data_IF_664687466721
#
_entry.id   IF_664687466721
#
_cell.length_a   1.000
_cell.length_b   1.000
_cell.length_c   1.000
_cell.angle_alpha   90.00
_cell.angle_beta   90.00
_cell.angle_gamma   90.00
#
_symmetry.space_group_name_H-M   'P 1'
#
loop_
_entity.id
_entity.type
_entity.pdbx_description
1 polymer ?
#
# COMPACT_ATOMS: atom_id res chain seq x y z
N UNK A 1 -11.68 2.20 17.94
CA UNK A 1 -11.55 2.63 15.95
C UNK A 1 -10.99 4.07 16.28
N UNK A 2 -10.39 4.28 15.44
CA UNK A 2 -9.17 5.27 15.31
C UNK A 2 -10.39 6.95 15.26
N UNK A 3 -10.24 7.67 16.31
CA UNK A 3 -10.66 8.90 16.27
C UNK A 3 -9.90 10.05 15.13
N UNK A 4 -10.55 10.23 13.89
CA UNK A 4 -9.76 10.98 13.19
C UNK A 4 -9.48 12.15 13.82
N UNK A 5 -10.53 12.58 14.75
CA UNK A 5 -10.52 13.98 14.91
C UNK A 5 -9.34 14.76 15.84
N UNK A 6 -8.32 13.07 16.57
CA UNK A 6 -7.76 13.58 17.36
C UNK A 6 -6.06 13.20 16.90
N UNK A 7 -6.06 12.20 15.88
CA UNK A 7 -4.90 12.27 15.21
C UNK A 7 -4.36 13.46 14.07
N UNK A 8 -2.92 13.65 14.31
CA UNK A 8 -2.52 14.55 13.26
C UNK A 8 -2.41 14.43 11.65
N UNK A 9 -2.57 13.10 11.40
CA UNK A 9 -2.34 12.51 10.47
C UNK A 9 -2.83 10.92 9.96
N UNK A 10 -3.12 10.25 8.97
CA UNK A 10 -3.51 9.16 8.67
C UNK A 10 -2.27 8.51 7.34
N UNK A 11 -1.38 7.75 8.20
CA UNK A 11 -0.29 6.85 7.05
C UNK A 11 -1.32 5.75 6.19
N UNK A 12 -1.17 6.10 5.26
CA UNK A 12 -2.43 5.33 4.35
C UNK A 12 -1.62 3.79 3.97
N UNK A 13 -0.46 3.69 3.70
CA UNK A 13 0.82 2.85 3.37
C UNK A 13 1.65 2.55 4.67
N UNK A 14 1.08 1.30 5.39
CA UNK A 14 2.09 0.83 5.78
C UNK A 14 2.01 -0.99 6.01
N UNK A 15 2.99 -1.45 6.00
CA UNK A 15 2.98 -3.16 6.12
C UNK A 15 3.26 -3.70 7.39
N UNK A 16 2.16 -4.73 7.42
CA UNK A 16 2.48 -5.59 8.35
C UNK A 16 2.90 -7.07 7.97
N UNK A 17 4.37 -7.13 8.54
CA UNK A 17 5.43 -7.77 7.99
C UNK A 17 5.26 -9.42 9.31
N UNK A 18 5.74 -10.13 9.51
CA UNK A 18 5.90 -11.48 10.33
C UNK A 18 7.42 -11.12 10.56
N UNK A 19 7.59 -11.09 12.04
CA UNK A 19 8.86 -10.73 12.69
C UNK A 19 9.83 -11.48 12.25
N UNK A 20 10.92 -11.54 11.45
CA UNK A 20 12.35 -12.70 11.31
C UNK A 20 12.25 -13.31 12.03
N UNK A 21 12.79 -14.71 11.63
CA UNK A 21 13.12 -16.07 12.15
C UNK A 21 11.95 -16.34 12.98
N UNK A 22 10.72 -16.05 12.24
CA UNK A 22 9.15 -16.63 12.65
C UNK A 22 8.74 -17.04 11.12
N UNK A 23 8.95 -16.42 9.81
CA UNK A 23 9.04 -17.07 8.47
C UNK A 23 9.00 -18.63 8.10
N UNK A 24 8.45 -19.44 8.03
CA UNK A 24 8.23 -21.00 7.92
C UNK A 24 8.96 -20.94 6.60
N UNK A 25 9.18 -20.46 5.92
CA UNK A 25 9.64 -20.32 4.54
C UNK A 25 11.19 -19.63 4.55
N UNK A 26 12.33 -20.95 3.68
CA UNK A 26 13.66 -20.69 3.44
C UNK A 26 13.63 -19.52 1.95
N UNK A 27 14.39 -18.67 2.36
CA UNK A 27 15.15 -17.55 1.51
C UNK A 27 13.96 -16.23 1.81
N UNK A 28 12.96 -16.43 2.47
CA UNK A 28 11.76 -15.17 2.82
C UNK A 28 13.05 -13.82 3.86
N UNK A 29 13.43 -14.65 4.29
CA UNK A 29 14.35 -13.68 5.38
C UNK A 29 15.73 -13.38 4.45
N UNK A 30 16.32 -13.75 3.62
CA UNK A 30 17.33 -13.10 2.53
C UNK A 30 16.56 -11.97 1.69
N UNK A 31 15.16 -12.43 1.20
CA UNK A 31 14.28 -10.79 0.18
C UNK A 31 14.46 -9.81 1.83
N UNK A 32 13.69 -10.04 2.33
CA UNK A 32 13.55 -9.05 3.49
C UNK A 32 14.71 -8.36 3.67
N UNK A 33 16.01 -8.98 4.02
CA UNK A 33 17.30 -8.60 4.37
C UNK A 33 17.50 -7.61 3.24
N UNK A 34 17.62 -7.95 2.04
CA UNK A 34 18.21 -7.23 0.65
C UNK A 34 16.79 -5.77 0.56
N UNK A 35 15.75 -6.14 0.84
CA UNK A 35 14.89 -5.07 0.95
C UNK A 35 15.33 -3.80 1.54
N UNK A 36 15.74 -4.26 3.02
CA UNK A 36 16.35 -3.52 4.41
C UNK A 36 17.49 -3.05 3.82
N UNK A 37 18.33 -3.33 2.83
CA UNK A 37 19.40 -2.51 2.58
C UNK A 37 19.36 -2.17 1.66
N UNK A 38 18.39 -2.00 0.52
CA UNK A 38 17.80 -1.22 -0.38
C UNK A 38 17.48 0.01 0.26
N UNK A 39 16.79 -0.15 0.82
CA UNK A 39 15.95 1.13 1.54
C UNK A 39 16.82 1.87 2.53
N UNK A 40 17.78 1.01 3.28
CA UNK A 40 18.72 1.35 3.77
C UNK A 40 17.82 1.96 5.50
N UNK A 41 17.27 1.06 5.66
CA UNK A 41 16.39 0.38 6.23
C UNK A 41 17.02 0.43 8.02
N UNK A 42 16.64 1.44 9.04
CA UNK A 42 16.94 1.29 10.21
C UNK A 42 16.62 -0.06 11.15
N UNK A 43 16.35 -0.40 10.53
CA UNK A 43 15.78 -2.44 11.50
C UNK A 43 16.80 -3.34 10.77
N UNK A 44 16.77 -4.45 11.60
CA UNK A 44 17.69 -5.89 11.05
C UNK A 44 16.45 -6.67 11.19
N UNK A 45 15.18 -6.19 11.51
CA UNK A 45 14.05 -7.18 10.84
C UNK A 45 13.05 -6.19 11.10
N UNK A 46 11.56 -6.76 10.67
CA UNK A 46 10.47 -5.67 10.48
C UNK A 46 9.78 -5.40 11.67
N UNK A 47 9.26 -4.59 12.08
CA UNK A 47 8.64 -4.20 13.86
C UNK A 47 7.64 -4.88 13.60
N UNK A 48 7.14 -5.57 14.54
CA UNK A 48 5.94 -5.92 14.96
C UNK A 48 4.68 -5.43 14.45
N UNK A 49 3.25 -5.91 14.78
CA UNK A 49 2.14 -4.88 14.51
C UNK A 49 2.17 -4.20 15.82
N UNK A 50 2.40 -5.19 17.04
CA UNK A 50 2.23 -4.13 18.57
C UNK A 50 3.13 -2.85 18.62
N UNK A 51 4.43 -3.30 18.28
CA UNK A 51 5.44 -2.32 17.74
C UNK A 51 5.20 -0.97 16.78
N UNK A 52 5.00 -1.93 15.90
CA UNK A 52 4.48 -0.16 15.10
C UNK A 52 3.08 0.21 15.24
N UNK A 53 1.87 -0.13 15.96
CA UNK A 53 0.92 0.67 17.19
C UNK A 53 1.58 1.78 18.15
N UNK A 54 2.21 1.06 18.84
CA UNK A 54 3.18 1.98 19.73
C UNK A 54 4.03 3.17 19.21
N UNK A 55 4.75 3.02 18.08
CA UNK A 55 5.35 3.79 17.63
C UNK A 55 4.24 4.74 16.83
N UNK A 56 3.32 4.50 16.15
CA UNK A 56 2.21 5.87 15.71
C UNK A 56 1.48 6.32 16.45
N UNK A 57 1.38 5.55 18.04
CA UNK A 57 0.63 6.65 18.70
C UNK A 57 1.51 7.61 19.10
N UNK A 58 2.75 7.15 19.57
CA UNK A 58 4.06 8.47 19.94
C UNK A 58 3.96 9.56 18.87
N UNK A 59 3.76 9.31 17.80
CA UNK A 59 3.76 10.55 16.64
C UNK A 59 2.25 11.01 16.61
N UNK A 60 1.16 10.55 17.32
CA UNK A 60 -0.31 10.92 16.93
C UNK A 60 -0.45 10.80 15.44
N UNK A 61 -0.32 9.49 14.87
CA UNK A 61 -0.41 9.44 13.65
C UNK A 61 -1.13 8.19 13.15
N UNK A 62 -2.18 7.94 12.90
CA UNK A 62 -3.20 6.58 12.41
C UNK A 62 -2.83 5.92 11.54
N UNK A 63 -2.46 4.68 11.24
CA UNK A 63 -1.86 3.78 10.38
C UNK A 63 -2.89 2.67 9.68
N UNK A 64 -2.85 2.77 8.18
CA UNK A 64 -3.79 1.39 7.73
C UNK A 64 -2.34 0.23 7.45
N UNK A 65 -2.22 -0.14 8.04
CA UNK A 65 -1.37 -1.19 7.92
C UNK A 65 -2.18 -2.84 7.00
N UNK A 66 -1.85 -3.45 6.48
CA UNK A 66 -1.97 -4.90 5.41
C UNK A 66 -0.45 -6.07 5.48
N UNK A 67 -0.59 -7.04 5.41
CA UNK A 67 0.22 -7.86 4.94
C UNK A 67 0.15 -7.72 3.29
N UNK A 68 1.25 -8.84 2.43
CA UNK A 68 0.97 -9.13 1.24
C UNK A 68 0.19 -10.33 0.83
N UNK A 69 -0.19 -10.83 0.11
CA UNK A 69 -0.28 -12.22 -0.08
C UNK A 69 0.05 -12.20 -2.13
N UNK A 70 1.53 -12.87 -1.75
CA UNK A 70 2.24 -13.31 -3.36
C UNK A 70 2.14 -14.92 -3.51
N UNK A 71 1.74 -15.35 -2.73
CA UNK A 71 1.89 -17.51 -2.44
C UNK A 71 2.16 -17.56 -3.78
N UNK A 72 1.49 -17.28 -4.71
CA UNK A 72 1.13 -18.05 -6.27
C UNK A 72 2.63 -17.74 -7.00
N UNK A 73 2.80 -16.69 -6.88
CA UNK A 73 4.16 -15.97 -7.75
C UNK A 73 5.85 -15.79 -7.09
N UNK A 74 5.69 -16.00 -5.99
CA UNK A 74 7.30 -16.16 -4.38
C UNK A 74 7.05 -17.21 -4.55
N UNK A 75 5.99 -18.15 -4.33
CA UNK A 75 6.24 -19.07 -3.13
C UNK A 75 6.13 -18.93 -1.57
N UNK A 76 6.17 -17.91 -1.08
CA UNK A 76 6.37 -17.45 0.35
C UNK A 76 4.98 -17.43 0.79
N UNK A 77 4.71 -18.56 1.92
CA UNK A 77 3.38 -18.12 2.57
C UNK A 77 3.19 -16.26 2.86
N UNK A 78 2.16 -16.11 2.91
CA UNK A 78 1.79 -14.70 3.30
C UNK A 78 1.61 -14.87 4.62
N UNK A 79 1.84 -13.41 5.48
CA UNK A 79 1.27 -13.36 7.19
C UNK A 79 -0.26 -13.30 7.00
N UNK A 80 -0.66 -14.22 7.68
CA UNK A 80 -2.39 -14.24 8.24
C UNK A 80 -2.82 -13.77 8.40
N UNK A 81 -3.99 -12.97 7.04
CA UNK A 81 -5.07 -12.09 7.44
C UNK A 81 -5.56 -12.30 8.93
N UNK A 82 -6.19 -13.27 9.26
CA UNK A 82 -6.43 -13.67 10.82
C UNK A 82 -6.01 -13.25 11.59
N UNK A 83 -4.39 -13.70 12.08
CA UNK A 83 -3.88 -13.03 12.82
C UNK A 83 -3.24 -11.28 12.66
N UNK A 84 -3.16 -11.05 11.81
CA UNK A 84 -3.42 -9.67 10.86
C UNK A 84 -4.47 -9.21 12.21
N UNK A 85 -5.69 -9.45 11.76
CA UNK A 85 -7.27 -8.58 12.16
C UNK A 85 -6.94 -9.06 13.35
N UNK A 86 -6.81 -9.73 14.27
CA UNK A 86 -6.86 -9.41 15.89
C UNK A 86 -5.82 -8.89 16.24
N UNK A 87 -4.21 -8.42 15.54
CA UNK A 87 -3.62 -7.85 16.27
C UNK A 87 -4.13 -6.54 15.94
N UNK A 88 -4.55 -6.19 14.93
CA UNK A 88 -5.01 -4.75 14.54
C UNK A 88 -6.49 -4.47 15.68
N UNK A 89 -6.95 -5.32 16.03
CA UNK A 89 -8.53 -5.12 16.87
C UNK A 89 -7.86 -4.94 17.88
N UNK A 90 -6.51 -5.15 18.65
CA UNK A 90 -5.95 -5.09 20.03
C UNK A 90 -5.49 -3.20 20.03
N UNK A 91 -5.40 -3.39 18.64
CA UNK A 91 -4.54 -1.72 18.51
C UNK A 91 -5.69 -0.48 17.56
N UNK A 92 -7.02 -1.27 17.76
CA UNK A 92 -7.81 -0.12 16.87
C UNK A 92 -7.90 1.20 16.95
N UNK A 93 -7.13 1.85 18.34
CA UNK A 93 -7.31 2.74 18.14
C UNK A 93 -6.12 3.77 17.72
N UNK A 94 -5.53 3.21 16.74
CA UNK A 94 -4.54 3.43 16.04
C UNK A 94 -4.25 2.67 14.50
N UNK A 95 -4.64 1.66 14.52
CA UNK A 95 -4.71 0.88 13.66
C UNK A 95 -5.88 0.57 12.85
N UNK A 96 -5.95 1.24 11.49
CA UNK A 96 -7.15 0.78 10.84
C UNK A 96 -6.24 -0.27 9.28
N UNK A 97 -7.11 -1.53 10.06
CA UNK A 97 -6.98 -2.58 8.98
C UNK A 97 -7.21 -2.69 7.43
N UNK A 98 -6.44 -3.28 6.63
CA UNK A 98 -6.45 -3.64 5.49
C UNK A 98 -6.02 -5.01 5.16
N UNK A 99 -6.52 -5.57 4.36
CA UNK A 99 -6.04 -7.33 3.66
C UNK A 99 -5.17 -7.15 2.74
N UNK A 100 -4.65 -8.89 2.09
CA UNK A 100 -4.16 -8.98 0.95
C UNK A 100 -4.57 -10.12 1.01
N UNK A 101 -5.15 -10.36 -0.61
CA UNK A 101 -5.49 -11.85 -0.99
C UNK A 101 -5.17 -11.58 -2.31
N UNK A 102 -4.24 -13.13 -2.96
CA UNK A 102 -3.53 -12.90 -4.20
C UNK A 102 -4.55 -13.76 -4.61
N UNK A 103 -4.76 -12.61 -5.93
CA UNK A 103 -5.96 -13.27 -7.35
C UNK A 103 -6.20 -14.11 -7.44
N UNK A 104 -5.15 -14.75 -8.12
CA UNK A 104 -4.96 -16.59 -8.34
C UNK A 104 -5.83 -17.59 -7.67
N UNK A 105 -6.27 -17.25 -6.07
CA UNK A 105 -7.19 -17.88 -5.06
C UNK A 105 -8.15 -18.20 -5.50
N UNK A 106 -8.59 -17.04 -6.53
CA UNK A 106 -9.68 -17.74 -7.59
C UNK A 106 -11.44 -17.18 -6.49
N UNK A 107 -12.09 -18.17 -6.45
CA UNK A 107 -13.31 -18.35 -5.71
C UNK A 107 -13.22 -18.64 -4.12
N UNK A 108 -11.98 -19.12 -3.78
CA UNK A 108 -11.40 -19.34 -2.94
C UNK A 108 -11.09 -17.66 -2.10
N UNK A 109 -10.24 -16.90 -2.65
CA UNK A 109 -10.10 -15.59 -2.60
C UNK A 109 -11.32 -14.40 -2.26
N UNK A 110 -12.14 -15.09 -3.14
CA UNK A 110 -13.57 -14.11 -3.31
C UNK A 110 -14.09 -14.11 -1.62
N UNK A 111 -14.57 -15.45 -1.46
CA UNK A 111 -15.02 -16.29 -0.09
C UNK A 111 -14.63 -15.57 1.41
N UNK A 112 -13.14 -15.47 1.22
CA UNK A 112 -12.45 -14.93 2.31
C UNK A 112 -12.40 -13.63 2.02
N UNK A 113 -12.05 -12.38 1.17
CA UNK A 113 -12.41 -11.19 1.37
C UNK A 113 -13.70 -10.66 1.98
N UNK A 114 -14.53 -11.35 1.33
CA UNK A 114 -16.31 -11.34 1.90
C UNK A 114 -16.12 -11.60 3.65
N UNK A 115 -15.25 -12.24 3.89
CA UNK A 115 -15.56 -12.94 5.40
C UNK A 115 -14.81 -11.96 6.12
N UNK A 116 -13.00 -11.33 5.59
CA UNK A 116 -12.59 -10.70 6.46
C UNK A 116 -13.42 -9.21 6.32
N UNK A 117 -14.10 -8.71 5.28
CA UNK A 117 -14.54 -7.43 5.61
C UNK A 117 -15.93 -7.56 6.70
N UNK A 118 -16.78 -8.66 6.21
CA UNK A 118 -18.40 -8.61 7.36
C UNK A 118 -17.48 -9.33 8.66
N UNK A 119 -17.17 -9.73 9.13
CA UNK A 119 -16.68 -10.36 10.27
C UNK A 119 -15.45 -9.75 10.91
N UNK A 120 -14.22 -9.33 10.47
CA UNK A 120 -12.85 -8.62 10.98
C UNK A 120 -12.71 -7.23 10.53
N UNK A 121 -14.22 -6.09 9.67
CA UNK A 121 -14.87 -5.09 9.27
C UNK A 121 -13.49 -4.33 9.10
N UNK A 122 -12.59 -5.42 7.86
CA UNK A 122 -11.44 -4.85 6.76
C UNK A 122 -12.35 -3.59 5.93
N UNK A 123 -11.29 -2.63 5.93
CA UNK A 123 -11.26 -1.16 5.18
C UNK A 123 -10.82 -1.62 3.82
N UNK A 124 -10.30 -2.02 3.35
CA UNK A 124 -9.76 -2.27 2.18
C UNK A 124 -8.75 -3.78 1.88
N UNK A 125 -8.59 -3.38 0.73
CA UNK A 125 -7.26 -4.57 0.43
C UNK A 125 -6.42 -3.87 -0.18
N UNK A 126 -4.95 -4.30 -0.27
CA UNK A 126 -3.74 -4.08 -0.93
C UNK A 126 -3.56 -5.13 -2.48
N UNK A 127 -3.18 -4.61 -2.94
CA UNK A 127 -2.48 -5.84 -4.40
C UNK A 127 -0.98 -5.06 -4.49
N UNK A 128 -0.40 -6.23 -4.84
CA UNK A 128 1.14 -6.05 -5.26
C UNK A 128 1.13 -6.43 -6.35
N UNK A 129 0.76 -6.09 -7.88
CA UNK A 129 0.55 -6.51 -9.15
C UNK A 129 1.88 -7.33 -9.49
N UNK A 130 3.27 -6.30 -9.14
CA UNK A 130 4.86 -6.78 -9.44
C UNK A 130 4.66 -7.97 -9.00
N UNK A 131 4.59 -8.27 -7.30
CA UNK A 131 4.57 -9.08 -6.16
C UNK A 131 3.72 -10.81 -7.20
N UNK A 132 2.95 -10.15 -6.95
CA UNK A 132 1.53 -11.41 -7.31
C UNK A 132 1.51 -11.54 -8.78
N UNK A 133 2.37 -11.13 -10.02
CA UNK A 133 2.30 -11.46 -11.32
C UNK A 133 1.36 -11.43 -12.03
N UNK A 134 0.52 -10.43 -11.91
CA UNK A 134 -0.58 -10.16 -12.84
C UNK A 134 -0.49 -8.76 -13.24
N UNK A 135 -1.56 -8.18 -14.23
CA UNK A 135 -2.06 -7.16 -14.53
C UNK A 135 -3.09 -6.84 -13.89
N UNK A 136 -2.63 -5.42 -13.58
CA UNK A 136 -4.68 -4.62 -12.42
C UNK A 136 -5.92 -5.54 -13.08
N UNK A 137 -5.85 -5.18 -14.66
CA UNK A 137 -7.09 -5.32 -15.15
C UNK A 137 -7.10 -6.91 -16.00
N UNK A 138 -6.50 -7.58 -15.34
CA UNK A 138 -6.76 -9.09 -15.92
C UNK A 138 -8.19 -9.58 -15.20
N UNK A 139 -9.00 -9.78 -15.91
CA UNK A 139 -10.11 -10.20 -15.74
C UNK A 139 -10.45 -11.40 -14.29
N UNK A 140 -8.99 -12.27 -14.47
CA UNK A 140 -8.95 -13.24 -13.33
C UNK A 140 -9.46 -12.24 -11.86
N UNK A 141 -8.73 -11.06 -11.67
CA UNK A 141 -9.17 -10.29 -10.55
C UNK A 141 -10.19 -9.68 -10.25
N UNK A 142 -10.82 -9.69 -11.63
CA UNK A 142 -12.20 -8.96 -11.10
C UNK A 142 -13.72 -9.55 -10.54
N UNK A 143 -13.68 -10.69 -10.07
CA UNK A 143 -14.82 -10.69 -8.88
C UNK A 143 -13.95 -10.50 -7.99
N UNK A 144 -12.58 -10.39 -7.26
CA UNK A 144 -12.30 -9.57 -5.50
C UNK A 144 -12.84 -8.32 -6.13
N UNK A 145 -12.78 -7.47 -7.34
CA UNK A 145 -12.86 -5.85 -7.41
C UNK A 145 -14.82 -6.22 -7.37
N UNK A 146 -15.49 -6.65 -7.93
CA UNK A 146 -16.77 -7.17 -7.69
C UNK A 146 -17.29 -7.01 -5.72
N UNK A 147 -16.47 -7.61 -5.30
CA UNK A 147 -16.73 -8.24 -4.04
C UNK A 147 -16.74 -6.36 -3.16
N UNK A 148 -15.17 -6.22 -3.13
CA UNK A 148 -14.77 -4.51 -2.64
C UNK A 148 -15.87 -3.54 -3.15
N UNK A 149 -16.09 -3.48 -4.34
CA UNK A 149 -16.90 -2.48 -4.49
C UNK A 149 -18.49 -2.56 -4.07
N UNK A 150 -18.90 -4.07 -3.96
CA UNK A 150 -20.27 -4.30 -2.81
C UNK A 150 -20.19 -4.10 -1.89
N UNK A 151 -19.03 -3.97 -1.03
CA UNK A 151 -18.97 -3.89 0.30
C UNK A 151 -18.30 -2.46 0.65
N UNK A 152 -18.27 -1.38 -0.33
CA UNK A 152 -17.56 -0.17 -0.03
C UNK A 152 -16.17 0.21 0.11
N UNK A 153 -15.49 -1.23 0.32
CA UNK A 153 -14.31 -1.34 0.33
C UNK A 153 -12.82 -0.43 -0.58
N UNK A 154 -11.53 0.20 0.12
CA UNK A 154 -10.75 0.52 -0.77
C UNK A 154 -10.11 -0.37 -1.26
N UNK A 155 -9.76 -0.50 -2.53
CA UNK A 155 -8.29 -0.88 -3.48
C UNK A 155 -7.36 0.22 -3.54
N UNK A 156 -6.11 -0.64 -3.04
CA UNK A 156 -4.45 0.28 -2.73
C UNK A 156 -3.65 -0.70 -3.71
N UNK A 157 -3.24 -0.43 -4.71
CA UNK A 157 -2.39 -0.76 -5.47
C UNK A 157 -0.87 -0.59 -5.66
N UNK A 158 0.03 -0.92 -5.55
CA UNK A 158 1.69 -1.07 -6.00
C UNK A 158 1.94 -0.64 -7.34
N UNK A 159 1.90 0.77 -7.52
CA UNK A 159 2.30 1.50 -8.66
C UNK A 159 3.80 2.12 -9.00
N UNK A 160 3.78 1.77 -10.19
CA UNK A 160 5.72 2.04 -10.14
C UNK A 160 6.77 1.02 -10.11
N UNK A 161 7.53 1.69 -10.17
CA UNK A 161 9.30 0.61 -9.38
C UNK A 161 8.74 0.20 -8.35
N UNK A 162 9.81 -1.10 -7.54
CA UNK A 162 9.17 -1.59 -6.60
C UNK A 162 10.96 -1.83 -6.23
N UNK A 163 10.69 -1.76 -4.87
CA UNK A 163 12.25 -2.33 -4.22
C UNK A 163 12.30 -4.06 -4.07
N UNK A 164 11.43 -4.48 -4.10
CA UNK A 164 11.65 -5.57 -3.90
C UNK A 164 11.91 -6.52 -5.11
N UNK A 165 13.58 -7.12 -4.94
CA UNK A 165 13.99 -8.27 -6.13
C UNK A 165 15.19 -6.96 -6.32
N UNK A 166 15.11 -5.39 -6.08
CA UNK A 166 16.23 -4.84 -6.36
C UNK A 166 17.42 -5.12 -5.75
N UNK A 167 18.69 -4.91 -6.90
CA UNK A 167 19.98 -5.48 -6.47
C UNK A 167 19.82 -6.95 -6.71
N UNK A 168 19.06 -8.01 -6.72
CA UNK A 168 19.26 -9.36 -7.04
C UNK A 168 19.51 -9.76 -8.57
N UNK A 169 19.76 -10.61 -9.09
CA UNK A 169 19.59 -11.16 -10.38
C UNK A 169 18.80 -11.28 -11.07
N UNK A 170 18.53 -10.50 -12.08
CA UNK A 170 17.32 -10.56 -13.05
C UNK A 170 16.14 -9.69 -12.24
N UNK A 171 16.05 -9.04 -11.04
CA UNK A 171 15.44 -8.77 -10.09
C UNK A 171 14.45 -9.74 -9.23
N UNK A 172 15.20 -11.05 -8.89
CA UNK A 172 14.55 -11.73 -8.35
C UNK A 172 13.04 -12.07 -9.44
N UNK A 173 13.00 -12.37 -10.57
CA UNK A 173 11.88 -12.61 -11.82
C UNK A 173 11.02 -11.55 -11.63
N UNK A 174 10.81 -10.74 -10.94
CA UNK A 174 10.24 -9.80 -10.77
C UNK A 174 9.87 -8.60 -11.84
N UNK A 175 8.51 -8.29 -12.64
CA UNK A 175 8.43 -8.14 -14.00
C UNK A 175 7.58 -6.01 -13.28
N UNK A 176 8.58 -5.08 -13.79
CA UNK A 176 7.97 -3.85 -13.33
C UNK A 176 6.50 -3.44 -14.48
N UNK A 177 6.76 -4.28 -14.88
CA UNK A 177 5.28 -3.48 -16.24
C UNK A 177 4.07 -4.04 -15.42
N UNK A 178 3.92 -5.14 -14.61
CA UNK A 178 2.82 -5.04 -13.71
C UNK A 178 2.51 -3.74 -12.55
N UNK A 179 2.94 -3.20 -12.12
CA UNK A 179 2.58 -1.97 -11.78
C UNK A 179 2.85 -0.35 -13.07
N UNK A 180 2.31 -0.91 -13.86
CA UNK A 180 2.01 0.75 -14.55
C UNK A 180 1.02 0.84 -14.48
N UNK A 181 0.47 2.30 -13.74
CA UNK A 181 -0.71 3.08 -13.56
C UNK A 181 -1.56 3.12 -14.58
N UNK A 182 -1.27 2.64 -15.99
CA UNK A 182 -2.13 2.67 -17.15
C UNK A 182 -3.07 1.86 -16.88
N UNK A 183 -2.69 0.40 -16.69
CA UNK A 183 -3.88 -0.67 -16.15
C UNK A 183 -4.99 -0.52 -15.19
N UNK A 184 -5.26 0.92 -14.33
CA UNK A 184 -6.23 1.07 -13.61
C UNK A 184 -6.94 1.75 -13.96
N UNK A 185 -6.14 2.71 -15.43
CA UNK A 185 -8.00 2.96 -16.30
C UNK A 185 -9.08 1.88 -16.68
N UNK A 186 -8.35 0.83 -16.84
CA UNK A 186 -9.40 -0.10 -17.03
C UNK A 186 -10.63 -0.29 -16.22
N UNK A 187 -10.02 -0.25 -15.24
CA UNK A 187 -10.31 -1.08 -13.43
C UNK A 187 -11.17 0.32 -13.36
N UNK A 188 -10.97 1.35 -13.45
CA UNK A 188 -11.82 2.52 -12.77
C UNK A 188 -12.82 2.55 -14.01
N UNK A 189 -12.95 2.11 -14.76
CA UNK A 189 -13.98 1.97 -16.03
C UNK A 189 -14.79 0.95 -15.79
N UNK A 190 -14.58 -0.15 -15.36
CA UNK A 190 -15.19 -0.93 -14.95
C UNK A 190 -15.89 -1.47 -13.70
N UNK A 191 -15.07 -0.54 -13.11
CA UNK A 191 -15.54 -0.47 -11.39
C UNK A 191 -15.17 1.28 -10.93
N UNK A 192 -16.65 1.94 -11.39
CA UNK A 192 -16.95 3.46 -11.32
C UNK A 192 -16.73 3.47 -9.66
N UNK A 193 -17.07 2.75 -9.14
CA UNK A 193 -17.62 3.20 -7.71
C UNK A 193 -17.27 2.85 -6.76
N UNK A 194 -15.73 1.73 -7.03
CA UNK A 194 -14.41 1.37 -6.33
C UNK A 194 -13.64 2.59 -6.09
N UNK A 195 -13.31 2.23 -4.83
CA UNK A 195 -11.96 3.38 -4.57
C UNK A 195 -10.87 2.90 -4.72
N UNK A 196 -10.05 3.52 -5.83
CA UNK A 196 -8.62 2.62 -6.19
C UNK A 196 -7.61 3.71 -5.82
N UNK A 197 -6.62 3.77 -4.71
CA UNK A 197 -5.71 4.12 -4.69
C UNK A 197 -4.22 3.39 -5.26
N UNK A 198 -3.85 4.44 -5.95
CA UNK A 198 -2.35 4.07 -6.60
C UNK A 198 -0.91 4.72 -5.80
N UNK A 199 -0.46 3.40 -5.08
CA UNK A 199 0.53 3.40 -4.28
C UNK A 199 1.60 3.75 -4.80
N UNK A 200 2.34 5.22 -3.69
CA UNK A 200 3.80 5.47 -4.04
C UNK A 200 3.42 6.48 -5.98
N UNK A 201 4.32 7.34 -5.78
CA UNK A 201 4.71 8.30 -7.24
C UNK A 201 4.52 8.02 -8.80
N UNK A 202 4.29 6.22 -8.59
CA UNK A 202 4.29 5.20 -9.45
C UNK A 202 5.26 5.77 -10.78
N UNK A 203 6.72 6.51 -10.33
CA UNK A 203 7.85 5.93 -11.12
C UNK A 203 8.25 5.10 -11.79
N UNK A 204 8.88 4.83 -12.91
CA UNK A 204 8.55 6.20 -13.97
C UNK A 204 7.69 6.56 -14.46
N UNK A 205 6.34 6.40 -14.34
CA UNK A 205 5.14 6.18 -15.11
C UNK A 205 3.81 7.36 -14.55
N UNK A 206 5.10 8.32 -14.15
CA UNK A 206 3.89 9.33 -13.45
C UNK A 206 2.97 10.36 -13.84
N UNK A 207 3.38 10.60 -15.02
CA UNK A 207 2.41 11.47 -16.11
C UNK A 207 1.31 10.52 -16.39
N UNK A 208 1.41 9.35 -16.14
CA UNK A 208 0.09 8.17 -16.29
C UNK A 208 -0.68 8.49 -15.25
N UNK A 209 0.04 7.69 -13.98
CA UNK A 209 -0.78 7.81 -12.94
C UNK A 209 -1.74 9.44 -12.73
N UNK A 210 -0.82 10.52 -12.75
CA UNK A 210 -1.21 12.09 -12.78
C UNK A 210 -2.59 12.22 -13.81
N UNK A 211 -2.77 11.50 -14.91
CA UNK A 211 -3.79 11.37 -15.97
C UNK A 211 -4.78 10.76 -15.52
N UNK A 212 -4.49 9.65 -15.34
CA UNK A 212 -6.10 8.64 -14.71
C UNK A 212 -6.46 8.86 -13.33
N UNK A 213 -5.41 9.51 -12.34
CA UNK A 213 -6.35 10.23 -11.36
C UNK A 213 -6.68 11.53 -11.42
N UNK A 214 -6.50 12.13 -12.68
CA UNK A 214 -6.62 13.69 -13.05
C UNK A 214 -8.66 13.33 -13.64
N UNK A 215 -8.47 11.70 -14.19
CA UNK A 215 -9.70 12.03 -15.16
C UNK A 215 -10.42 11.38 -14.57
N UNK A 216 -10.23 10.44 -13.49
CA UNK A 216 -10.91 9.05 -12.85
C UNK A 216 -11.74 9.09 -11.21
N UNK A 217 -12.90 10.03 -11.33
CA UNK A 217 -13.27 10.69 -9.65
C UNK A 217 -12.56 9.67 -8.64
N UNK A 218 -12.51 8.22 -8.81
CA UNK A 218 -12.52 7.36 -7.67
C UNK A 218 -10.96 6.83 -7.77
N UNK A 219 -10.22 7.43 -8.21
CA UNK A 219 -8.57 6.65 -8.09
C UNK A 219 -8.09 8.16 -7.51
N UNK A 220 -7.12 7.52 -6.43
CA UNK A 220 -6.81 8.49 -5.73
C UNK A 220 -4.53 8.10 -5.70
N UNK A 221 -3.72 9.35 -5.24
CA UNK A 221 -2.30 8.55 -5.32
C UNK A 221 -2.13 8.97 -3.97
N UNK A 222 -1.57 7.98 -3.69
CA UNK A 222 -0.59 7.62 -2.20
C UNK A 222 0.71 8.37 -2.31
N UNK A 223 1.32 8.95 -1.74
CA UNK A 223 3.12 9.30 -1.78
C UNK A 223 4.06 8.72 -1.37
N UNK A 224 3.48 7.42 -0.80
CA UNK A 224 4.59 6.67 -0.01
C UNK A 224 5.48 6.17 -1.02
N UNK A 225 6.42 5.33 -0.01
CA UNK A 225 7.79 4.63 -0.75
C UNK A 225 9.20 5.55 -1.51
N UNK A 226 8.69 6.90 -1.43
CA UNK A 226 9.68 8.17 -1.67
C UNK A 226 9.58 8.94 -1.22
N UNK A 227 10.86 9.10 -0.89
CA UNK A 227 11.35 10.80 0.09
C UNK A 227 10.57 11.53 -0.61
N UNK A 228 10.28 12.55 -0.14
CA UNK A 228 9.37 13.72 -0.66
C UNK A 228 10.27 14.33 -1.78
N UNK A 229 11.87 14.85 -1.17
CA UNK A 229 12.79 15.69 -2.09
C UNK A 229 13.08 14.98 -3.21
N UNK A 230 12.62 13.99 -3.42
CA UNK A 230 12.79 13.37 -4.80
C UNK A 230 11.86 13.62 -5.33
N UNK A 231 10.67 14.30 -5.17
CA UNK A 231 8.85 14.01 -6.10
C UNK A 231 9.67 15.33 -7.54
N UNK A 232 9.27 14.93 -8.58
CA UNK A 232 9.56 15.62 -9.13
C UNK A 232 8.42 16.98 -9.55
N UNK A 233 8.82 18.21 -10.56
CA UNK A 233 8.04 19.15 -10.05
C UNK A 233 6.57 19.43 -10.65
N UNK A 234 6.48 17.85 -11.72
CA UNK A 234 5.14 17.88 -12.10
C UNK A 234 4.16 17.30 -10.70
N UNK A 235 4.84 16.79 -9.97
CA UNK A 235 3.71 16.04 -8.66
C UNK A 235 3.87 17.12 -7.76
N UNK A 236 4.23 17.62 -7.51
CA UNK A 236 4.46 19.14 -6.47
C UNK A 236 3.42 19.91 -7.07
N UNK A 237 3.58 20.09 -8.60
CA UNK A 237 2.24 20.74 -9.09
C UNK A 237 1.02 20.85 -9.19
N UNK A 238 0.69 19.35 -9.49
CA UNK A 238 -0.54 18.44 -9.44
C UNK A 238 -1.16 18.57 -8.35
N UNK A 239 -0.22 18.54 -7.06
CA UNK A 239 -0.62 18.30 -5.63
C UNK A 239 -1.06 19.86 -5.09
N UNK A 240 -0.34 20.20 -5.43
CA UNK A 240 -1.28 22.34 -5.39
C UNK A 240 -2.03 22.55 -6.36
N UNK A 241 -2.73 21.83 -7.08
CA UNK A 241 -3.64 22.17 -7.76
C UNK A 241 -4.74 21.62 -8.49
N UNK A 242 -4.88 20.75 -9.09
CA UNK A 242 -6.02 19.99 -9.89
C UNK A 242 -6.24 18.87 -8.84
N UNK A 243 -5.38 18.23 -8.03
CA UNK A 243 -5.51 16.83 -7.62
C UNK A 243 -5.03 17.01 -6.04
N UNK A 244 -5.16 18.18 -5.56
CA UNK A 244 -4.93 18.29 -4.03
C UNK A 244 -5.88 17.67 -3.30
N UNK A 245 -6.89 17.33 -3.55
CA UNK A 245 -8.27 16.52 -2.75
C UNK A 245 -7.97 14.88 -2.97
N UNK A 246 -6.82 14.69 -4.26
CA UNK A 246 -6.81 13.06 -4.40
C UNK A 246 -5.36 12.60 -4.12
N UNK A 247 -4.77 13.17 -3.84
CA UNK A 247 -3.28 12.78 -3.02
C UNK A 247 -2.94 12.29 -1.37
N UNK A 248 -2.41 11.62 -1.18
CA UNK A 248 -2.60 10.89 0.18
C UNK A 248 -1.37 11.06 1.01
N UNK A 249 -1.43 11.75 2.46
CA UNK A 249 -0.06 10.92 2.75
C UNK A 249 0.17 9.07 3.09
N UNK A 250 1.28 9.15 2.57
CA UNK A 250 1.81 7.38 3.26
C UNK A 250 3.27 7.54 3.38
N UNK A 251 3.71 7.05 4.46
CA UNK A 251 4.98 6.50 4.55
C UNK A 251 5.63 5.18 3.68
N UNK A 252 5.28 4.41 3.31
CA UNK A 252 5.65 2.99 3.55
C UNK A 252 6.66 2.39 4.19
N UNK A 253 6.24 2.69 5.77
CA UNK A 253 6.66 2.16 7.05
C UNK A 253 6.51 0.15 6.49
N UNK A 254 7.64 -0.15 6.69
CA UNK A 254 8.77 0.46 7.33
C UNK A 254 9.90 0.61 6.37
N UNK A 255 10.00 0.84 5.52
CA UNK A 255 11.06 1.05 4.20
C UNK A 255 11.58 2.44 4.86
N UNK A 256 10.20 3.31 4.95
CA UNK A 256 10.89 4.95 4.96
C UNK A 256 10.22 5.35 6.41
N UNK A 257 10.56 5.49 7.12
CA UNK A 257 9.78 6.25 8.85
C UNK A 257 9.05 7.05 8.09
N UNK A 258 7.62 7.37 9.03
CA UNK A 258 6.70 8.36 9.25
C UNK A 258 7.34 9.63 9.75
N UNK A 259 8.37 9.87 10.39
CA UNK A 259 8.91 11.01 10.77
C UNK A 259 10.16 11.55 9.70
N UNK A 260 11.23 11.15 9.09
CA UNK A 260 11.55 11.14 8.07
C UNK A 260 11.03 11.79 6.64
N UNK A 261 9.76 10.64 6.96
CA UNK A 261 9.05 11.39 5.19
C UNK A 261 8.50 12.88 5.50
N UNK A 262 7.64 13.47 6.65
CA UNK A 262 7.35 14.18 7.29
C UNK A 262 8.11 15.37 7.36
N UNK A 263 9.46 14.51 7.92
CA UNK A 263 10.53 15.98 7.45
C UNK A 263 10.97 16.68 6.62
N UNK A 264 11.06 15.61 5.45
CA UNK A 264 11.60 15.85 3.88
C UNK A 264 10.43 16.15 3.53
N UNK A 265 8.34 16.17 3.39
CA UNK A 265 7.36 16.34 3.19
C UNK A 265 7.35 17.71 3.83
N UNK A 266 8.21 18.90 4.90
CA UNK A 266 7.95 20.12 5.26
C UNK A 266 9.20 21.34 4.46
N UNK A 267 10.04 20.66 3.40
CA UNK A 267 11.30 21.20 2.85
C UNK A 267 10.34 21.06 1.26
N UNK A 268 9.60 20.68 0.95
CA UNK A 268 8.91 20.78 -0.69
C UNK A 268 8.16 21.96 -0.80
N UNK A 269 7.95 21.96 -2.04
CA UNK A 269 6.92 23.80 -2.23
C UNK A 269 5.38 23.55 -2.12
N UNK A 270 5.19 22.60 -1.36
CA UNK A 270 3.16 22.31 -1.23
C UNK A 270 3.15 23.20 -0.32
N UNK A 271 1.87 23.93 -0.96
CA UNK A 271 1.10 25.71 -0.10
C UNK A 271 0.78 25.03 1.24
N UNK A 272 0.87 26.45 1.84
CA UNK A 272 0.65 25.96 3.49
C UNK A 272 -1.02 25.89 3.78
N UNK A 273 -1.95 25.83 3.20
CA UNK A 273 -3.43 25.45 3.34
C UNK A 273 -3.70 24.35 2.71
N UNK A 274 -2.46 23.70 2.16
CA UNK A 274 -3.08 22.21 1.35
C UNK A 274 -2.42 21.27 2.53
N UNK A 275 -1.35 21.60 3.28
CA UNK A 275 -0.84 20.50 3.94
C UNK A 275 -1.33 19.95 5.16
N UNK A 276 -2.76 20.71 5.49
CA UNK A 276 -3.37 19.53 6.29
C UNK A 276 -4.66 18.69 5.37
N UNK A 277 -4.68 18.84 4.28
CA UNK A 277 -5.79 18.54 3.29
C UNK A 277 -5.85 17.52 2.58
#
# INVERSE_FOLDING_TARGET
MVDVSKVRAIDIHTHAEEPCGCHPDDGYDELQSTMAEYFRAPWKHPPTIPETAAYFREQNVAAVIFPVDAERETGYRRYSNDEVAELVAENADVLIQFASIDPWKGKMGVREARRLVRDYKVKGFKFHPTMQGFFANDRMAYPLYEVLQEEGCVALFHTGQTGVGSGMPGGNGMRLKYSNPMYMDDVAVDFPDLKIILAHPSFPWQEEALAVAQHKPNVYIDLSGWSPKYFPEILVRYCNSILRKKVLYGSDWPMITPDRWLADFEKIAIKDHLRED
#
